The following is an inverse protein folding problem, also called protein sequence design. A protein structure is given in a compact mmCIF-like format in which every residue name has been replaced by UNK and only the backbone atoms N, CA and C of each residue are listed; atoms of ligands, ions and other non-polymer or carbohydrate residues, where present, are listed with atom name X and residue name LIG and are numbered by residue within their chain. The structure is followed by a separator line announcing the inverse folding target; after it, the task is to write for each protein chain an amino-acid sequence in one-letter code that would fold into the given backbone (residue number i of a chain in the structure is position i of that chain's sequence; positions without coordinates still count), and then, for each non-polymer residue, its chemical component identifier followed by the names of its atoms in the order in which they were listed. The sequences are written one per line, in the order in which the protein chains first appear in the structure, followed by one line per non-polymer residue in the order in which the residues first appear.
data_IF_594433550181
#
_entry.id   IF_594433550181
#
_cell.length_a   1.000
_cell.length_b   1.000
_cell.length_c   1.000
_cell.angle_alpha   90.00
_cell.angle_beta   90.00
_cell.angle_gamma   90.00
#
_symmetry.space_group_name_H-M   'P 1'
#
loop_
_entity.id
_entity.type
_entity.pdbx_description
1 polymer ?
#
# COMPACT_ATOMS: atom_id res chain seq x y z
N UNK A 1 6.97 -25.06 28.24
CA UNK A 1 7.19 -24.26 27.25
C UNK A 1 6.29 -23.02 26.90
N UNK A 2 6.51 -21.81 27.32
CA UNK A 2 5.16 -20.73 27.02
C UNK A 2 4.74 -20.70 25.50
N UNK A 3 3.94 -21.09 24.99
CA UNK A 3 3.53 -20.91 23.65
C UNK A 3 3.51 -19.47 23.36
N UNK A 4 4.40 -19.31 21.95
CA UNK A 4 4.37 -18.54 21.48
C UNK A 4 2.94 -17.24 20.90
N UNK A 5 2.06 -18.19 20.89
CA UNK A 5 0.58 -17.35 20.42
C UNK A 5 0.28 -16.87 22.04
N UNK A 6 0.42 -17.40 22.97
CA UNK A 6 -0.31 -16.49 24.57
C UNK A 6 0.26 -15.11 24.87
N UNK A 7 2.04 -15.55 24.26
CA UNK A 7 2.44 -14.40 24.78
C UNK A 7 2.74 -13.05 23.28
N UNK A 8 2.15 -13.48 22.16
CA UNK A 8 1.85 -12.37 21.47
C UNK A 8 0.18 -11.82 22.46
N UNK A 9 -0.23 -12.76 21.65
CA UNK A 9 -2.12 -12.48 22.40
C UNK A 9 -1.86 -11.51 23.97
N UNK A 10 -0.77 -11.57 24.69
CA UNK A 10 -0.84 -10.93 25.83
C UNK A 10 -0.31 -9.63 25.85
N UNK A 11 0.33 -9.55 24.38
CA UNK A 11 0.49 -8.17 24.05
C UNK A 11 -0.12 -7.91 22.68
N UNK A 12 -1.14 -8.01 22.25
CA UNK A 12 -2.18 -7.44 21.69
C UNK A 12 -2.31 -5.92 21.71
N UNK A 13 -2.49 -5.28 22.79
CA UNK A 13 -2.47 -3.66 22.60
C UNK A 13 -1.63 -3.21 22.12
N UNK A 14 -0.13 -3.17 22.78
CA UNK A 14 1.24 -2.40 22.60
C UNK A 14 1.22 -3.03 21.46
N UNK A 15 1.14 -4.31 20.88
CA UNK A 15 1.22 -4.71 19.20
C UNK A 15 0.52 -3.78 18.34
N UNK A 16 -0.70 -4.15 18.66
CA UNK A 16 -1.79 -3.10 17.20
C UNK A 16 -1.49 -1.87 17.57
N UNK A 17 -1.69 -0.98 18.65
CA UNK A 17 -0.81 0.36 18.54
C UNK A 17 -0.05 1.45 18.02
N UNK A 18 1.24 0.48 18.55
CA UNK A 18 2.65 0.46 17.99
C UNK A 18 2.72 0.17 16.36
N UNK A 19 1.53 -0.58 15.94
CA UNK A 19 2.33 -0.79 14.43
C UNK A 19 1.32 -0.18 13.30
N UNK A 20 0.11 1.07 13.97
CA UNK A 20 -0.18 1.98 13.18
C UNK A 20 0.38 3.53 13.02
N UNK A 21 0.93 3.54 14.07
CA UNK A 21 1.48 5.23 14.53
C UNK A 21 1.96 5.77 13.95
N UNK A 22 3.19 5.59 12.90
CA UNK A 22 4.09 6.05 11.82
C UNK A 22 2.82 6.28 10.75
N UNK A 23 1.88 5.17 10.59
CA UNK A 23 0.73 5.29 9.20
C UNK A 23 0.13 6.12 9.38
N UNK A 24 -0.29 7.20 10.22
CA UNK A 24 -0.84 8.36 10.80
C UNK A 24 -0.42 9.67 10.38
N UNK A 25 1.12 9.35 10.20
CA UNK A 25 1.90 10.69 10.15
C UNK A 25 1.56 11.04 8.07
N UNK A 26 1.16 9.78 7.24
CA UNK A 26 0.92 9.85 6.01
C UNK A 26 -0.49 11.12 6.12
N UNK A 27 -0.59 12.14 5.43
CA UNK A 27 -1.69 13.01 5.30
C UNK A 27 -2.48 12.20 4.04
N UNK A 28 -2.31 11.28 3.67
CA UNK A 28 -3.63 10.55 3.22
C UNK A 28 -4.30 10.06 3.85
N UNK A 29 -4.06 9.51 5.16
CA UNK A 29 -5.55 8.36 6.01
C UNK A 29 -5.97 9.72 6.30
N UNK A 30 -5.65 10.75 7.10
CA UNK A 30 -6.78 12.03 7.86
C UNK A 30 -7.39 12.84 6.32
N UNK A 31 -6.97 12.84 4.83
CA UNK A 31 -7.56 13.54 4.06
C UNK A 31 -8.66 12.73 3.30
N UNK A 32 -8.24 11.33 3.16
CA UNK A 32 -8.83 10.31 2.79
C UNK A 32 -10.21 9.37 3.80
N UNK A 33 -9.81 9.45 5.03
CA UNK A 33 -11.13 9.11 5.91
C UNK A 33 -11.19 10.27 7.17
N UNK A 34 -10.59 11.40 7.17
CA UNK A 34 -10.82 12.08 8.06
C UNK A 34 -9.94 11.27 9.53
N UNK A 35 -9.53 12.37 10.35
CA UNK A 35 -8.94 11.90 11.10
C UNK A 35 -9.21 11.04 12.85
N UNK A 36 -10.54 11.25 12.88
CA UNK A 36 -11.39 10.40 13.87
C UNK A 36 -11.20 9.17 13.35
N UNK A 37 -11.93 8.97 12.25
CA UNK A 37 -12.44 7.64 11.59
C UNK A 37 -11.30 6.99 11.12
N UNK A 38 -10.18 7.31 10.50
CA UNK A 38 -8.53 6.56 10.11
C UNK A 38 -7.98 6.15 11.65
N UNK A 39 -7.96 6.80 12.47
CA UNK A 39 -7.94 6.15 13.67
C UNK A 39 -8.39 5.46 14.20
N UNK A 40 -9.65 5.32 14.17
CA UNK A 40 -10.66 4.25 14.82
C UNK A 40 -10.52 3.33 14.43
N UNK A 41 -11.08 3.09 12.91
CA UNK A 41 -11.23 1.96 12.49
C UNK A 41 -9.35 1.65 11.93
N UNK A 42 -8.36 2.12 11.94
CA UNK A 42 -7.39 1.64 11.67
C UNK A 42 -6.52 0.69 12.83
N UNK A 43 -7.05 1.68 13.80
CA UNK A 43 -6.47 0.67 15.57
C UNK A 43 -7.49 -0.37 15.72
N UNK A 44 -8.78 -0.54 15.11
CA UNK A 44 -9.45 -2.00 15.10
C UNK A 44 -8.55 -3.08 14.25
N UNK A 45 -8.56 -2.31 12.99
CA UNK A 45 -8.01 -3.63 12.21
C UNK A 45 -6.69 -3.78 12.66
N UNK A 46 -5.91 -2.66 13.24
CA UNK A 46 -4.56 -3.39 13.59
C UNK A 46 -4.89 -4.49 14.62
N UNK A 47 -5.64 -4.66 15.48
CA UNK A 47 -6.50 -5.41 16.59
C UNK A 47 -6.56 -6.58 15.94
N UNK A 48 -7.06 -6.87 14.98
CA UNK A 48 -7.58 -7.77 13.94
C UNK A 48 -6.48 -8.32 13.19
N UNK A 49 -5.30 -7.60 12.85
CA UNK A 49 -4.41 -8.47 12.14
C UNK A 49 -3.11 -9.42 13.01
N UNK A 50 -3.45 -8.79 14.58
CA UNK A 50 -2.87 -9.58 15.40
C UNK A 50 -3.68 -10.90 16.01
N UNK A 51 -5.27 -11.06 16.02
CA UNK A 51 -5.73 -11.88 16.06
C UNK A 51 -5.66 -12.99 15.06
N UNK A 52 -5.54 -12.43 14.05
CA UNK A 52 -5.23 -13.64 12.88
C UNK A 52 -3.76 -14.20 12.78
N UNK A 53 -2.63 -13.38 13.17
CA UNK A 53 -1.30 -13.86 13.60
C UNK A 53 -1.45 -14.89 14.87
N UNK A 54 -2.15 -14.57 16.00
CA UNK A 54 -2.30 -15.43 16.89
C UNK A 54 -3.32 -16.58 16.58
N UNK A 55 -3.84 -16.57 15.83
CA UNK A 55 -5.28 -17.92 15.27
C UNK A 55 -3.99 -18.82 14.31
N UNK A 56 -3.29 -18.31 13.07
CA UNK A 56 -1.74 -18.69 12.73
C UNK A 56 -0.89 -19.38 13.77
N UNK A 57 -0.58 -18.74 14.68
CA UNK A 57 0.04 -19.72 15.63
C UNK A 57 -0.34 -20.67 16.24
N UNK A 58 -1.42 -20.19 16.74
CA UNK A 58 -2.07 -21.37 17.41
C UNK A 58 -2.47 -22.85 16.24
N UNK A 59 -2.94 -22.28 15.44
CA UNK A 59 -3.06 -23.27 14.66
C UNK A 59 -1.62 -23.96 13.87
N UNK A 60 -0.52 -23.19 13.81
CA UNK A 60 0.91 -23.73 13.01
C UNK A 60 0.63 -24.01 11.51
N UNK A 61 -0.09 -22.97 11.16
CA UNK A 61 -0.49 -22.70 9.83
C UNK A 61 -0.72 -20.86 9.14
N UNK A 62 0.57 -20.78 8.92
CA UNK A 62 0.72 -19.55 8.17
C UNK A 62 -0.52 -19.01 7.05
N UNK A 63 -0.73 -20.24 6.39
CA UNK A 63 -1.61 -19.91 5.53
C UNK A 63 -3.08 -18.95 6.09
N UNK A 64 -3.51 -19.13 7.25
CA UNK A 64 -4.38 -18.53 7.98
C UNK A 64 -4.47 -16.99 7.93
N UNK A 65 -2.84 -16.54 7.62
CA UNK A 65 -3.06 -14.97 8.24
C UNK A 65 -2.96 -14.81 6.52
N UNK A 66 -2.38 -15.58 5.55
CA UNK A 66 -1.77 -15.36 4.24
C UNK A 66 -3.71 -15.19 3.63
N UNK A 67 -4.41 -15.92 3.94
CA UNK A 67 -5.73 -15.96 3.78
C UNK A 67 -6.36 -14.74 3.52
N UNK A 68 -6.51 -14.50 5.30
CA UNK A 68 -6.59 -12.76 6.09
C UNK A 68 -5.95 -11.82 5.12
N UNK A 69 -4.64 -11.70 4.72
CA UNK A 69 -4.42 -10.90 3.86
C UNK A 69 -5.20 -10.53 2.49
N UNK A 70 -5.28 -11.41 1.89
CA UNK A 70 -5.48 -11.79 0.26
C UNK A 70 -7.35 -11.31 0.52
N UNK A 71 -8.11 -11.38 1.32
CA UNK A 71 -9.23 -11.24 1.31
C UNK A 71 -9.52 -9.83 1.96
N UNK A 72 -8.69 -9.15 2.78
CA UNK A 72 -8.38 -8.06 2.96
C UNK A 72 -8.50 -7.24 1.94
N UNK A 73 -7.19 -7.69 1.18
CA UNK A 73 -6.71 -6.53 0.10
C UNK A 73 -8.52 -6.46 -1.09
N UNK A 74 -8.95 -7.69 -1.10
CA UNK A 74 -10.00 -7.42 -2.00
C UNK A 74 -10.69 -6.41 -1.26
N UNK A 75 -11.31 -6.47 -0.11
CA UNK A 75 -12.09 -5.40 0.99
C UNK A 75 -12.07 -4.36 0.43
N UNK A 76 -10.47 -3.93 1.04
CA UNK A 76 -9.87 -2.45 0.96
C UNK A 76 -9.55 -1.89 0.15
N UNK A 77 -9.33 -2.66 -0.71
CA UNK A 77 -8.83 -2.02 -2.12
C UNK A 77 -9.88 -1.32 -3.27
N UNK A 78 -11.29 -1.75 -2.42
CA UNK A 78 -13.44 -1.50 -3.10
C UNK A 78 -12.67 0.11 -1.83
N UNK A 79 -12.34 0.27 -1.21
CA UNK A 79 -12.78 1.13 -0.28
C UNK A 79 -11.51 2.31 -0.56
N UNK A 80 -11.00 2.38 -1.30
CA UNK A 80 -9.70 3.51 -1.62
C UNK A 80 -8.10 3.33 -1.33
N UNK A 81 -8.40 2.01 -0.61
CA UNK A 81 -6.81 1.89 0.22
C UNK A 81 -6.16 1.24 -1.49
N UNK A 82 -4.71 0.60 -1.62
CA UNK A 82 -4.49 0.08 -2.47
C UNK A 82 -3.50 -1.53 -1.47
N UNK A 83 -3.14 -2.06 -2.25
CA UNK A 83 -2.32 -3.21 -1.63
C UNK A 83 -1.07 -2.51 -0.92
N UNK A 84 -0.16 -1.99 -1.27
CA UNK A 84 1.02 -1.21 -0.79
C UNK A 84 0.49 -0.49 0.36
N UNK A 85 -0.66 0.42 0.71
CA UNK A 85 -1.08 0.72 1.98
C UNK A 85 -0.91 -0.57 2.91
N UNK A 86 -1.97 -1.78 2.45
CA UNK A 86 -2.02 -3.02 3.62
C UNK A 86 -1.04 -3.66 3.86
N UNK A 87 0.38 -3.72 2.83
CA UNK A 87 1.51 -3.84 3.55
C UNK A 87 2.08 -3.05 4.70
N UNK A 88 2.18 -1.79 3.98
CA UNK A 88 2.71 -1.00 5.34
C UNK A 88 1.73 -1.52 6.45
N UNK A 89 0.14 -1.62 6.50
CA UNK A 89 0.31 -2.12 8.24
C UNK A 89 0.87 -3.66 8.71
N UNK A 90 1.24 -4.44 7.73
CA UNK A 90 1.78 -5.39 8.02
C UNK A 90 3.25 -5.42 8.27
N UNK A 91 3.76 -4.53 7.34
CA UNK A 91 5.43 -3.73 7.95
C UNK A 91 5.10 -2.82 9.51
N UNK A 92 4.23 -2.53 9.58
CA UNK A 92 4.09 -1.80 10.75
C UNK A 92 4.01 -2.67 11.93
N UNK A 93 3.36 -3.82 11.60
CA UNK A 93 2.93 -4.73 12.96
C UNK A 93 4.34 -6.19 13.07
N UNK A 94 4.97 -5.93 12.13
CA UNK A 94 6.61 -6.44 11.64
C UNK A 94 7.60 -5.66 12.74
N UNK A 95 7.49 -3.99 12.21
CA UNK A 95 8.69 -3.28 13.37
C UNK A 95 7.88 -3.55 14.70
N UNK A 96 6.71 -3.21 15.28
CA UNK A 96 6.35 -3.39 16.58
C UNK A 96 6.48 -4.83 17.04
N UNK A 97 6.20 -6.13 16.49
CA UNK A 97 7.00 -7.26 16.72
C UNK A 97 8.57 -7.18 17.37
N UNK A 98 9.55 -6.50 16.40
CA UNK A 98 10.33 -7.04 16.67
C UNK A 98 11.05 -6.12 17.75
N UNK A 99 10.26 -4.67 18.10
CA UNK A 99 10.63 -3.96 19.03
C UNK A 99 10.37 -5.16 20.74
N UNK A 100 9.22 -5.90 20.80
CA UNK A 100 8.49 -6.38 21.92
C UNK A 100 9.60 -7.73 21.54
N UNK A 101 10.42 -8.27 20.89
CA UNK A 101 11.68 -9.53 20.82
C UNK A 101 11.33 -10.42 20.07
N UNK A 102 10.59 -10.35 19.34
CA UNK A 102 9.70 -11.33 18.07
C UNK A 102 11.19 -10.51 16.93
N UNK A 103 12.14 -11.16 16.90
CA UNK A 103 12.75 -10.93 15.65
C UNK A 103 12.85 -11.21 14.72
N UNK A 104 13.28 -11.42 13.42
CA UNK A 104 13.48 -11.71 12.37
C UNK A 104 13.04 -13.29 12.14
N UNK A 105 13.85 -14.29 12.99
CA UNK A 105 14.37 -15.77 13.29
C UNK A 105 12.99 -16.31 14.32
N UNK A 106 11.98 -15.25 14.28
CA UNK A 106 11.24 -15.93 15.09
C UNK A 106 9.86 -15.90 13.92
N UNK A 107 8.59 -16.90 14.62
CA UNK A 107 7.87 -17.45 14.23
C UNK A 107 6.65 -16.34 13.49
N UNK A 108 6.36 -15.48 14.72
CA UNK A 108 5.06 -14.58 14.66
C UNK A 108 5.60 -13.29 13.83
N UNK A 109 6.90 -13.14 13.68
CA UNK A 109 7.80 -12.28 12.47
C UNK A 109 7.89 -12.88 11.06
N UNK A 110 8.13 -14.28 10.82
CA UNK A 110 7.97 -14.79 9.53
C UNK A 110 6.37 -15.11 9.37
N UNK A 111 5.65 -15.39 10.13
CA UNK A 111 4.50 -15.09 9.73
C UNK A 111 3.62 -14.03 9.12
N UNK A 112 4.14 -12.67 9.53
CA UNK A 112 3.56 -11.44 9.26
C UNK A 112 4.58 -11.56 7.63
N UNK A 113 5.60 -11.69 7.62
CA UNK A 113 6.31 -11.71 6.31
C UNK A 113 5.58 -12.72 4.85
N UNK A 114 5.32 -13.81 5.88
CA UNK A 114 4.41 -14.34 4.98
C UNK A 114 2.96 -13.75 4.35
N UNK A 115 2.25 -13.00 5.08
CA UNK A 115 1.15 -12.14 4.49
C UNK A 115 1.43 -11.46 3.68
N UNK A 116 2.53 -10.30 3.64
CA UNK A 116 3.17 -9.37 3.01
C UNK A 116 3.50 -10.01 1.46
N UNK A 117 4.06 -11.31 1.85
CA UNK A 117 4.01 -11.87 0.55
C UNK A 117 2.80 -12.34 -0.27
N UNK A 118 2.34 -12.72 0.33
CA UNK A 118 1.07 -13.17 0.05
C UNK A 118 -0.32 -12.27 -0.79
N UNK A 119 0.13 -10.94 -0.23
CA UNK A 119 -0.64 -9.90 -1.05
C UNK A 119 0.15 -9.40 -2.23
N UNK A 120 1.47 -10.02 -2.88
CA UNK A 120 1.96 -10.08 -4.37
C UNK A 120 0.71 -10.91 -5.40
N UNK A 121 0.39 -10.00 -6.46
CA UNK A 121 -0.24 -10.93 -7.23
C UNK A 121 0.79 -12.30 -8.03
N UNK A 122 0.04 -12.99 -8.15
CA UNK A 122 0.96 -14.57 -8.61
C UNK A 122 0.90 -14.20 -10.18
N UNK A 123 -0.18 -14.11 -10.81
CA UNK A 123 -0.03 -13.93 -12.40
C UNK A 123 -1.15 -12.93 -12.93
N UNK A 124 -1.45 -12.49 -14.11
CA UNK A 124 -2.16 -11.66 -14.52
C UNK A 124 -1.03 -10.39 -15.30
N UNK A 125 -1.82 -9.33 -15.51
CA UNK A 125 -1.05 -8.00 -15.82
C UNK A 125 -0.33 -7.30 -14.48
N UNK A 126 -1.06 -7.60 -13.30
CA UNK A 126 -0.74 -6.58 -12.32
C UNK A 126 0.03 -7.70 -11.48
N UNK A 127 0.40 -8.88 -11.97
CA UNK A 127 1.69 -9.58 -11.25
C UNK A 127 3.16 -9.00 -12.43
N UNK A 128 3.14 -8.97 -13.70
CA UNK A 128 3.83 -7.91 -14.37
C UNK A 128 4.33 -6.83 -14.15
N UNK A 129 3.25 -6.47 -13.83
CA UNK A 129 3.70 -5.02 -13.35
C UNK A 129 4.66 -5.27 -11.86
N UNK A 130 4.42 -5.78 -11.13
CA UNK A 130 4.88 -5.56 -9.94
C UNK A 130 6.35 -6.61 -9.63
N UNK A 131 6.44 -7.15 -10.91
CA UNK A 131 7.82 -7.59 -10.99
C UNK A 131 8.85 -6.74 -11.95
N UNK A 132 7.96 -6.17 -12.47
CA UNK A 132 8.99 -4.49 -12.97
C UNK A 132 9.17 -3.30 -12.22
N UNK A 133 8.21 -3.71 -10.79
CA UNK A 133 8.23 -2.53 -9.65
C UNK A 133 9.73 -1.26 -9.85
N UNK A 134 11.02 -2.13 -9.60
CA UNK A 134 11.76 -1.30 -9.14
C UNK A 134 12.45 -0.85 -10.45
N UNK A 135 12.26 -1.23 -11.92
CA UNK A 135 12.60 -0.46 -13.06
C UNK A 135 12.13 0.34 -13.39
N UNK A 136 10.27 0.29 -13.14
CA UNK A 136 9.37 1.53 -13.43
C UNK A 136 9.53 2.38 -12.89
N UNK A 137 9.66 2.31 -11.57
CA UNK A 137 10.43 3.23 -10.41
C UNK A 137 11.29 4.11 -10.58
N UNK A 138 12.58 3.41 -10.83
CA UNK A 138 13.39 4.59 -11.45
C UNK A 138 13.42 5.25 -12.05
N UNK A 139 12.73 4.51 -13.53
CA UNK A 139 12.68 5.01 -15.30
C UNK A 139 11.88 6.18 -14.15
N UNK A 140 10.67 6.00 -13.87
CA UNK A 140 9.69 7.57 -13.80
C UNK A 140 10.49 8.98 -12.92
N UNK A 141 11.20 8.02 -11.71
CA UNK A 141 12.03 8.93 -10.36
C UNK A 141 12.68 9.88 -11.54
N UNK A 142 13.63 8.98 -12.24
CA UNK A 142 14.94 9.87 -13.10
C UNK A 142 13.90 10.93 -13.76
N UNK A 143 13.11 10.98 -13.99
CA UNK A 143 11.85 11.55 -15.15
C UNK A 143 11.52 13.27 -14.38
N UNK A 144 10.94 12.99 -13.23
CA UNK A 144 10.77 13.60 -12.52
C UNK A 144 11.42 14.17 -11.24
N UNK A 145 12.57 14.21 -10.73
CA UNK A 145 13.36 14.42 -9.74
C UNK A 145 13.96 15.89 -10.29
N UNK A 146 14.29 16.16 -10.83
CA UNK A 146 15.07 17.09 -11.82
C UNK A 146 14.33 18.62 -10.53
N UNK A 147 13.45 19.36 -11.36
CA UNK A 147 12.84 20.35 -10.65
C UNK A 147 12.36 20.08 -9.12
N UNK A 148 12.65 18.84 -8.35
CA UNK A 148 12.49 18.77 -7.07
C UNK A 148 13.48 19.50 -6.12
N UNK A 149 13.40 19.56 -4.86
CA UNK A 149 14.62 20.06 -4.17
C UNK A 149 14.94 19.02 -3.51
N UNK A 150 16.31 19.01 -3.07
CA UNK A 150 17.06 17.92 -2.43
C UNK A 150 16.67 17.53 -1.51
N UNK A 151 16.54 15.66 -1.64
CA UNK A 151 16.08 15.32 -0.42
C UNK A 151 14.56 14.76 -0.91
N UNK A 152 13.98 15.10 -1.87
CA UNK A 152 12.51 14.88 -1.87
C UNK A 152 12.81 13.21 -3.03
N UNK A 153 13.68 12.91 -2.71
CA UNK A 153 13.63 11.14 -4.17
C UNK A 153 13.19 10.22 -2.96
N UNK A 154 13.19 9.89 -2.23
CA UNK A 154 12.50 9.20 -1.12
C UNK A 154 10.97 9.10 -1.49
N UNK A 155 10.02 10.90 -0.92
CA UNK A 155 8.91 10.58 -1.20
C UNK A 155 8.14 10.59 -2.44
N UNK A 156 9.05 10.98 -3.63
CA UNK A 156 8.51 10.44 -5.10
C UNK A 156 9.16 8.94 -5.18
N UNK A 157 9.42 8.13 -4.74
CA UNK A 157 9.83 6.92 -4.76
C UNK A 157 8.43 6.49 -4.13
N UNK A 158 8.03 6.70 -3.17
CA UNK A 158 6.97 6.23 -2.29
C UNK A 158 5.61 6.93 -3.06
N UNK A 159 5.61 8.12 -3.71
CA UNK A 159 4.02 7.90 -4.51
C UNK A 159 4.25 7.29 -6.03
N UNK A 160 5.46 7.33 -6.44
CA UNK A 160 5.25 6.45 -7.62
C UNK A 160 5.41 4.50 -7.18
N UNK A 161 5.72 4.06 -5.98
CA UNK A 161 5.11 3.00 -5.51
C UNK A 161 3.35 3.11 -5.34
N UNK A 162 3.31 4.10 -4.97
CA UNK A 162 1.42 4.13 -4.16
C UNK A 162 1.01 3.98 -5.45
N UNK A 163 0.89 4.86 -6.81
CA UNK A 163 0.09 5.12 -8.03
C UNK A 163 0.26 3.60 -8.57
N UNK A 164 1.48 2.77 -8.52
CA UNK A 164 1.87 1.28 -8.90
C UNK A 164 1.12 0.60 -8.79
N UNK A 165 1.19 0.35 -7.26
CA UNK A 165 -0.18 -0.39 -6.34
C UNK A 165 -1.67 -0.43 -6.69
N UNK A 166 -1.99 1.04 -6.99
CA UNK A 166 -3.33 1.07 -7.30
C UNK A 166 -3.86 0.72 -8.53
N UNK A 167 -2.72 1.00 -9.47
CA UNK A 167 -2.89 0.68 -11.03
C UNK A 167 -3.01 -1.19 -10.87
N UNK A 168 -2.04 -1.20 -10.38
CA UNK A 168 -1.61 -2.94 -9.58
C UNK A 168 -3.37 -3.82 -9.62
N UNK A 169 -3.50 -2.86 -8.29
CA UNK A 169 -5.36 -3.44 -8.03
C UNK A 169 -6.22 -3.77 -8.60
N UNK A 170 -5.79 -2.24 -9.48
CA UNK A 170 -7.71 -2.09 -10.57
C UNK A 170 -6.98 -3.10 -11.67
N UNK A 171 -6.04 -3.51 -12.26
CA UNK A 171 -5.96 -4.50 -13.33
C UNK A 171 -5.86 -5.67 -12.72
N UNK A 172 -5.99 -6.35 -11.44
CA UNK A 172 -5.66 -7.78 -10.79
C UNK A 172 -7.28 -7.99 -10.49
N UNK A 173 -8.42 -6.53 -10.27
CA UNK A 173 -9.61 -7.27 -10.26
C UNK A 173 -10.64 -6.78 -10.90
N UNK A 174 -9.58 -6.69 -12.51
CA UNK A 174 -10.89 -5.85 -13.90
C UNK A 174 -11.40 -5.35 -13.83
N UNK A 175 -11.11 -3.47 -12.95
CA UNK A 175 -12.28 -2.97 -12.08
C UNK A 175 -11.69 -1.37 -12.75
N UNK A 176 -11.44 -1.01 -13.69
CA UNK A 176 -10.76 0.25 -14.55
C UNK A 176 -12.08 1.59 -13.63
N UNK A 177 -12.75 1.37 -12.91
CA UNK A 177 -13.64 2.06 -12.11
C UNK A 177 -12.66 3.06 -10.62
N UNK A 178 -11.94 1.91 -10.33
CA UNK A 178 -11.14 1.94 -8.85
C UNK A 178 -10.25 2.66 -9.09
N UNK A 179 -9.50 2.79 -10.63
CA UNK A 179 -8.77 4.02 -11.18
C UNK A 179 -9.14 4.99 -11.11
N UNK A 180 -10.12 5.32 -11.80
CA UNK A 180 -10.54 6.39 -12.19
C UNK A 180 -11.39 7.17 -11.35
N UNK A 181 -11.66 6.31 -10.08
CA UNK A 181 -12.26 6.94 -8.58
C UNK A 181 -10.88 7.28 -7.71
N UNK A 182 -9.74 6.56 -7.88
CA UNK A 182 -8.80 6.86 -7.32
C UNK A 182 -8.34 8.17 -7.62
N UNK A 183 -7.89 8.55 -8.87
CA UNK A 183 -7.38 9.84 -9.87
C UNK A 183 -8.14 10.81 -9.62
N UNK A 184 -9.49 10.83 -9.30
CA UNK A 184 -10.12 12.13 -9.16
C UNK A 184 -10.33 12.27 -7.90
N UNK A 185 -10.26 11.45 -7.11
CA UNK A 185 -9.61 12.10 -5.54
C UNK A 185 -8.29 12.11 -5.68
N UNK A 186 -7.34 11.57 -6.26
CA UNK A 186 -5.98 11.86 -5.83
C UNK A 186 -5.67 13.43 -6.33
N UNK A 187 -6.24 13.72 -7.40
CA UNK A 187 -5.86 15.13 -8.21
C UNK A 187 -5.98 16.74 -7.05
N UNK A 188 -7.06 16.69 -6.39
CA UNK A 188 -7.53 17.25 -5.09
C UNK A 188 -6.39 16.97 -3.37
N UNK A 189 -6.02 15.61 -3.78
CA UNK A 189 -4.86 15.53 -2.50
C UNK A 189 -3.80 15.96 -2.84
N UNK A 190 -3.05 15.70 -4.13
CA UNK A 190 -1.83 15.83 -4.74
C UNK A 190 -0.99 16.83 -4.21
N UNK A 191 -1.27 17.95 -3.81
CA UNK A 191 -0.94 19.29 -3.17
C UNK A 191 -0.40 18.85 -2.07
N UNK A 192 -0.80 18.28 -1.58
CA UNK A 192 -0.52 17.49 0.25
C UNK A 192 0.48 16.86 0.93
N UNK A 193 1.19 16.26 -0.45
CA UNK A 193 2.15 15.03 -0.71
C UNK A 193 3.75 16.23 -0.46
N UNK A 194 3.41 17.32 -0.98
CA UNK A 194 4.66 18.44 -0.78
C UNK A 194 5.91 17.92 -1.69
N UNK A 195 5.12 17.67 -3.25
CA UNK A 195 6.21 17.90 -4.18
C UNK A 195 5.79 18.43 -5.22
N UNK A 196 5.84 20.04 -4.88
CA UNK A 196 5.43 21.02 -5.74
C UNK A 196 7.32 21.27 -6.14
N UNK A 197 7.30 21.72 -7.86
CA UNK A 197 6.24 22.06 -8.70
C UNK A 197 5.95 20.52 -9.24
N UNK A 198 6.00 19.59 -9.01
CA UNK A 198 5.15 18.48 -9.77
C UNK A 198 3.82 18.47 -9.42
N UNK A 199 3.26 18.21 -10.50
CA UNK A 199 1.75 17.59 -10.45
C UNK A 199 1.28 16.59 -10.63
N UNK A 200 0.40 16.08 -10.33
CA UNK A 200 -0.25 14.64 -10.57
C UNK A 200 -0.21 14.09 -12.24
N UNK A 201 -0.45 14.63 -12.98
CA UNK A 201 -0.36 14.60 -14.65
C UNK A 201 0.80 14.31 -15.03
N UNK A 202 1.85 14.86 -14.65
CA UNK A 202 3.47 14.95 -14.70
C UNK A 202 3.90 13.88 -14.59
N UNK A 203 3.35 13.23 -12.80
CA UNK A 203 3.30 12.11 -12.62
C UNK A 203 3.10 10.57 -13.30
N UNK A 204 1.97 10.62 -13.98
CA UNK A 204 1.20 9.74 -14.41
C UNK A 204 1.55 9.86 -15.96
N UNK A 205 2.14 11.10 -16.30
CA UNK A 205 3.29 10.84 -17.89
C UNK A 205 3.86 10.17 -18.01
N UNK A 206 4.83 10.27 -16.77
CA UNK A 206 6.54 9.81 -16.18
C UNK A 206 5.71 8.40 -16.68
N UNK A 207 5.13 7.97 -15.16
CA UNK A 207 4.48 6.29 -14.96
C UNK A 207 4.16 5.54 -16.68
N UNK A 208 3.94 6.15 -17.35
CA UNK A 208 3.47 5.87 -19.00
C UNK A 208 4.46 5.75 -19.50
N UNK A 209 4.98 6.52 -19.66
CA UNK A 209 6.22 6.16 -20.92
C UNK A 209 7.55 5.42 -19.72
N UNK A 210 7.23 5.27 -18.12
CA UNK A 210 8.22 4.18 -17.86
C UNK A 210 7.31 2.98 -17.74
N UNK A 211 6.70 2.93 -18.37
CA UNK A 211 5.58 1.14 -18.61
C UNK A 211 6.15 1.25 -20.00
N UNK A 212 6.49 1.80 -20.61
CA UNK A 212 7.07 1.01 -22.36
C UNK A 212 6.16 0.11 -22.73
N UNK A 213 6.34 -0.26 -23.84
CA UNK A 213 5.36 -1.53 -24.22
C UNK A 213 5.28 -2.96 -23.94
N UNK A 214 5.99 -2.92 -22.62
CA UNK A 214 6.02 -4.20 -21.73
C UNK A 214 4.36 -4.33 -21.24
N UNK A 215 3.91 -3.46 -20.93
CA UNK A 215 2.52 -3.19 -20.24
C UNK A 215 1.51 -2.39 -20.91
N UNK A 216 1.00 -3.58 -21.71
CA UNK A 216 -0.17 -2.93 -22.64
C UNK A 216 -1.16 -2.21 -21.96
N UNK A 217 -1.92 -3.45 -20.56
CA UNK A 217 -3.18 -3.41 -20.22
C UNK A 217 -2.99 -1.78 -18.83
N UNK A 218 -1.91 -1.90 -18.46
CA UNK A 218 -1.32 -1.00 -17.55
C UNK A 218 -1.38 0.56 -18.38
N UNK A 219 -0.78 0.62 -18.94
CA UNK A 219 -1.01 2.06 -19.90
C UNK A 219 -2.06 2.21 -20.72
N UNK A 220 -3.23 1.11 -21.12
CA UNK A 220 -4.53 1.48 -21.48
C UNK A 220 -5.24 1.85 -19.98
N UNK A 221 -5.00 1.58 -19.07
CA UNK A 221 -5.87 2.03 -18.12
C UNK A 221 -5.60 3.40 -17.44
N UNK A 222 -3.81 3.38 -17.56
CA UNK A 222 -3.05 4.66 -17.02
C UNK A 222 -3.68 6.08 -18.09
N UNK A 223 -4.21 5.84 -19.26
CA UNK A 223 -4.54 7.08 -20.31
C UNK A 223 -5.87 7.32 -20.13
N UNK A 224 -6.56 6.47 -18.83
CA UNK A 224 -8.17 7.07 -18.63
C UNK A 224 -7.75 8.26 -17.83
N UNK A 225 -7.60 9.48 -18.40
CA UNK A 225 -7.87 10.54 -17.45
C UNK A 225 -9.52 10.76 -17.11
N UNK A 226 -9.36 11.20 -15.59
CA UNK A 226 -10.61 11.72 -15.34
C UNK A 226 -11.48 12.98 -16.31
N UNK A 227 -12.58 12.74 -16.84
CA UNK A 227 -13.32 13.70 -17.60
C UNK A 227 -13.72 14.79 -16.90
N UNK A 228 -13.44 15.23 -15.90
CA UNK A 228 -13.72 16.40 -15.14
C UNK A 228 -12.30 17.79 -15.14
N UNK A 229 -10.92 16.95 -15.74
CA UNK A 229 -9.84 17.65 -15.69
C UNK A 229 -10.20 18.90 -16.45
N UNK A 230 -9.65 18.73 -17.61
CA UNK A 230 -10.49 19.90 -18.56
C UNK A 230 -11.61 21.11 -18.72
N UNK A 231 -12.71 20.37 -17.78
CA UNK A 231 -13.69 21.94 -17.38
C UNK A 231 -13.21 22.23 -15.88
N UNK A 232 -11.81 22.13 -15.24
CA UNK A 232 -11.29 22.99 -14.06
C UNK A 232 -10.39 23.94 -14.27
N UNK A 233 -9.44 23.66 -15.44
CA UNK A 233 -8.11 24.27 -16.10
C UNK A 233 -7.99 24.74 -16.95
N UNK A 234 -9.62 25.17 -17.78
CA UNK A 234 -9.80 25.52 -18.95
C UNK A 234 -9.91 27.24 -18.43
#
# INVERSE_FOLDING_TARGET
MSNVSLQVEARTASLASNSVQALYEDPFWAARYGIQRARRFGDEDAVFHVRYLVQALDASRPAILEDYARWLRTLLVTRGMCSLHLDQHFEGLARALQAEGFGPDSLPFTYVQSARQALRYKEGPAHRLEEDLAVITSAAVRRLEAPLPPGSRPRLEQEVHLQLSYLSDALALDRADLWDAHLQWYAGFWPRRGLAPLNLLQCLDALNAALGTGHPEARTLLARTPVSWEETHS
#
